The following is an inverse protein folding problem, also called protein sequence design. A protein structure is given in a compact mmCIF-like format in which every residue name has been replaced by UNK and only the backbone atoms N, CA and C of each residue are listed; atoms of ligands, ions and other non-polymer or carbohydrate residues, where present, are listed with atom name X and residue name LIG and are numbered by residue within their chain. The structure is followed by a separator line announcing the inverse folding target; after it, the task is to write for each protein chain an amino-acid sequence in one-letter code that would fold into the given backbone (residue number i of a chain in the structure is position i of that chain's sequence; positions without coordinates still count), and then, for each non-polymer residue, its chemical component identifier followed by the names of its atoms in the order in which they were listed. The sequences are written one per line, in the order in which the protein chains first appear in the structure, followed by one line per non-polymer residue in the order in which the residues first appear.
data_IF_828604636347
#
_entry.id   IF_828604636347
#
_cell.length_a   1.000
_cell.length_b   1.000
_cell.length_c   1.000
_cell.angle_alpha   90.00
_cell.angle_beta   90.00
_cell.angle_gamma   90.00
#
_symmetry.space_group_name_H-M   'P 1'
#
loop_
_entity.id
_entity.type
_entity.pdbx_description
1 polymer ?
#
# COMPACT_ATOMS: atom_id res chain seq x y z
N UNK A 1 0.97 27.43 -9.44
CA UNK A 1 0.97 27.40 -8.68
C UNK A 1 0.02 26.27 -8.47
N UNK A 2 -1.34 26.29 -8.83
CA UNK A 2 -2.55 25.63 -8.90
C UNK A 2 -1.55 23.78 -9.65
N UNK A 3 -0.58 23.90 -10.57
CA UNK A 3 -0.39 22.54 -11.23
C UNK A 3 0.55 21.96 -10.02
N UNK A 4 1.53 22.77 -9.11
CA UNK A 4 1.72 22.08 -7.64
C UNK A 4 1.05 21.28 -6.84
N UNK A 5 -0.46 22.00 -6.75
CA UNK A 5 -1.10 21.26 -5.45
C UNK A 5 -1.80 20.41 -6.24
N UNK A 6 -2.08 20.20 -7.83
CA UNK A 6 -2.45 19.16 -8.43
C UNK A 6 -1.50 18.00 -8.27
N UNK A 7 -0.42 17.93 -8.76
CA UNK A 7 0.67 17.26 -8.45
C UNK A 7 0.72 16.27 -7.18
N UNK A 8 0.89 17.08 -6.32
CA UNK A 8 0.62 16.72 -4.79
C UNK A 8 -0.47 15.85 -4.74
N UNK A 9 -1.93 15.94 -4.96
CA UNK A 9 -2.96 15.60 -4.85
C UNK A 9 -2.89 14.23 -5.84
N UNK A 10 -2.56 13.92 -6.79
CA UNK A 10 -2.13 13.17 -8.18
C UNK A 10 -1.14 11.73 -7.03
N UNK A 11 0.01 12.67 -6.60
CA UNK A 11 0.29 11.50 -5.63
C UNK A 11 0.01 10.95 -4.47
N UNK A 12 -0.81 11.51 -3.67
CA UNK A 12 -1.53 11.40 -2.26
C UNK A 12 -2.88 10.54 -2.79
N UNK A 13 -3.37 10.66 -4.02
CA UNK A 13 -4.57 9.78 -4.36
C UNK A 13 -3.96 8.27 -5.03
N UNK A 14 -2.71 8.31 -5.82
CA UNK A 14 -1.83 6.96 -5.88
C UNK A 14 -1.95 6.33 -4.53
N UNK A 15 -1.07 7.00 -3.78
CA UNK A 15 -0.98 6.48 -2.43
C UNK A 15 -2.17 5.28 -2.11
N UNK A 16 -3.02 6.56 -1.59
CA UNK A 16 -4.45 6.11 -0.87
C UNK A 16 -4.64 4.73 -1.41
N UNK A 17 -4.64 4.68 -2.85
CA UNK A 17 -5.04 3.22 -3.64
C UNK A 17 -4.20 2.17 -3.33
N UNK A 18 -2.65 2.76 -3.16
CA UNK A 18 -1.86 1.50 -3.07
C UNK A 18 -2.09 1.22 -0.84
N UNK A 19 -2.72 1.95 -0.28
CA UNK A 19 -2.46 1.58 1.04
C UNK A 19 -4.25 0.94 1.35
N UNK A 20 -5.07 1.57 0.43
CA UNK A 20 -6.21 0.25 0.14
C UNK A 20 -6.34 -1.16 0.15
N UNK A 21 -5.64 -1.56 -1.05
CA UNK A 21 -4.94 -2.03 -1.59
C UNK A 21 -4.21 -3.31 -0.77
N UNK A 22 -3.34 -2.58 -0.05
CA UNK A 22 -2.61 -3.42 0.84
C UNK A 22 -3.36 -3.93 2.04
N UNK A 23 -4.22 -2.87 2.87
CA UNK A 23 -5.37 -3.17 3.63
C UNK A 23 -6.54 -4.20 3.28
N UNK A 24 -6.85 -4.07 2.05
CA UNK A 24 -7.59 -5.30 1.29
C UNK A 24 -7.12 -6.62 1.84
N UNK A 25 -5.74 -6.45 1.05
CA UNK A 25 -5.03 -7.32 0.81
C UNK A 25 -4.81 -8.27 2.03
N UNK A 26 -4.40 -7.56 3.41
CA UNK A 26 -3.73 -8.51 4.19
C UNK A 26 -4.91 -8.37 5.11
N UNK A 27 -5.82 -8.16 5.06
CA UNK A 27 -7.34 -8.58 5.62
C UNK A 27 -7.55 -9.86 5.04
N UNK A 28 -8.07 -10.02 3.81
CA UNK A 28 -8.16 -11.38 3.49
C UNK A 28 -7.25 -12.46 3.42
N UNK A 29 -6.01 -12.14 3.60
CA UNK A 29 -4.87 -12.99 4.11
C UNK A 29 -5.01 -13.29 5.60
N UNK A 30 -5.30 -12.60 6.47
CA UNK A 30 -5.54 -12.92 7.39
C UNK A 30 -6.75 -13.65 8.11
N UNK A 31 -7.70 -13.50 7.34
CA UNK A 31 -8.95 -14.70 7.28
C UNK A 31 -8.55 -15.64 6.88
N UNK A 32 -7.68 -15.90 5.94
CA UNK A 32 -7.48 -17.34 5.47
C UNK A 32 -6.62 -18.35 5.91
N UNK A 33 -5.14 -17.86 6.76
CA UNK A 33 -4.61 -18.50 7.44
C UNK A 33 -4.71 -18.91 8.58
N UNK A 34 -4.37 -19.70 8.87
CA UNK A 34 -4.90 -20.73 10.27
C UNK A 34 -4.21 -20.42 11.41
N UNK A 35 -2.63 -20.17 11.54
CA UNK A 35 -1.71 -19.69 12.84
C UNK A 35 -1.78 -18.93 13.32
N UNK A 36 -2.53 -18.72 14.40
CA UNK A 36 -3.29 -17.95 14.87
C UNK A 36 -1.98 -16.48 15.29
N UNK A 37 -0.44 -17.28 15.11
CA UNK A 37 0.21 -15.47 15.35
C UNK A 37 0.52 -15.38 14.45
N UNK A 38 0.41 -15.77 13.05
CA UNK A 38 0.34 -15.28 11.55
C UNK A 38 -0.70 -14.60 11.50
N UNK A 39 -1.90 -15.04 11.51
CA UNK A 39 -2.88 -14.34 11.55
C UNK A 39 -3.02 -12.82 12.61
N UNK A 40 -2.35 -12.87 13.19
CA UNK A 40 -2.29 -11.50 14.66
C UNK A 40 -1.07 -11.02 13.64
N UNK A 41 -0.36 -10.91 12.80
CA UNK A 41 0.78 -9.99 12.31
C UNK A 41 -0.10 -9.34 11.08
N UNK A 42 -0.63 -10.50 10.31
CA UNK A 42 -1.30 -9.73 9.33
C UNK A 42 -2.21 -9.15 9.53
N UNK A 43 -3.34 -9.05 10.56
CA UNK A 43 -3.99 -8.15 11.18
C UNK A 43 -3.55 -6.81 11.62
N UNK A 44 -2.13 -7.24 12.01
CA UNK A 44 -1.66 -5.42 12.28
C UNK A 44 -1.55 -5.28 11.11
N UNK A 45 -1.10 -5.51 10.30
CA UNK A 45 -0.54 -4.89 8.66
C UNK A 45 -1.36 -4.36 8.14
N UNK A 46 -3.23 -5.16 8.29
CA UNK A 46 -4.30 -4.43 7.65
C UNK A 46 -4.27 -3.09 8.14
N UNK A 47 -4.41 -3.27 9.75
CA UNK A 47 -4.72 -1.67 10.61
C UNK A 47 -3.23 -0.81 10.44
N UNK A 48 -2.33 -1.13 10.22
CA UNK A 48 -0.95 -0.21 9.81
C UNK A 48 -0.85 0.58 8.37
N UNK A 49 -1.83 0.08 7.50
CA UNK A 49 -2.26 0.08 5.59
C UNK A 49 -3.42 1.00 6.40
N UNK A 50 -4.54 1.01 6.82
CA UNK A 50 -5.74 1.63 7.66
C UNK A 50 -5.30 2.83 7.53
N UNK A 51 -4.17 3.19 8.47
CA UNK A 51 -3.62 4.15 9.34
C UNK A 51 -2.99 4.84 8.24
N UNK A 52 -2.47 4.60 7.33
CA UNK A 52 -1.87 4.92 6.06
C UNK A 52 -2.96 6.26 5.53
N UNK A 53 -4.20 5.34 4.98
CA UNK A 53 -4.58 5.79 4.19
C UNK A 53 -5.33 7.15 4.74
N UNK A 54 -5.55 7.54 6.40
CA UNK A 54 -6.07 8.35 7.24
C UNK A 54 -5.02 9.15 7.24
N UNK A 55 -3.84 9.28 7.24
CA UNK A 55 -2.64 10.02 7.08
C UNK A 55 -2.74 10.54 5.54
N UNK A 56 -2.60 9.85 4.89
CA UNK A 56 -2.25 10.13 3.66
C UNK A 56 -3.90 11.37 2.98
N UNK A 57 -5.13 10.81 3.15
CA UNK A 57 -6.11 11.55 3.43
C UNK A 57 -6.65 12.80 4.05
N UNK A 58 -5.48 12.63 5.25
CA UNK A 58 -5.59 14.18 5.90
C UNK A 58 -4.58 15.07 5.51
N UNK A 59 -3.78 14.56 4.56
CA UNK A 59 -2.31 15.04 3.95
C UNK A 59 -2.76 16.09 2.81
N UNK A 60 -4.08 15.20 2.43
CA UNK A 60 -4.25 15.67 1.17
C UNK A 60 -5.26 17.25 1.29
N UNK A 61 -6.01 16.67 2.59
CA UNK A 61 -6.90 17.97 2.90
C UNK A 61 -5.90 19.40 3.18
N UNK A 62 -4.91 19.24 3.52
CA UNK A 62 -4.21 20.00 3.59
C UNK A 62 -3.55 20.75 2.53
N UNK A 63 -3.39 20.46 1.37
CA UNK A 63 -3.42 20.89 0.38
C UNK A 63 -4.53 21.03 -0.17
N UNK A 64 -5.92 21.06 -0.41
CA UNK A 64 -7.08 21.49 -0.73
C UNK A 64 -7.61 20.95 -1.78
N UNK A 65 -7.20 19.74 -1.68
CA UNK A 65 -7.81 18.34 -2.38
C UNK A 65 -8.50 17.03 -1.45
N UNK A 66 -8.60 16.10 -2.26
CA UNK A 66 -9.97 14.95 -2.20
C UNK A 66 -9.16 14.16 -2.79
N UNK A 67 -9.08 12.88 -2.18
CA UNK A 67 -8.19 11.85 -2.77
C UNK A 67 -9.92 10.60 -2.84
N UNK A 68 -11.11 11.40 -2.56
CA UNK A 68 -12.10 10.62 -3.36
C UNK A 68 -12.41 10.90 -4.92
N UNK A 69 -11.85 12.15 -5.37
CA UNK A 69 -11.63 12.65 -6.18
C UNK A 69 -10.53 11.93 -7.82
N UNK A 70 -10.83 11.18 -8.29
CA UNK A 70 -9.66 10.68 -9.04
C UNK A 70 -9.60 10.98 -10.58
N UNK A 71 -10.73 11.55 -11.38
CA UNK A 71 -11.25 12.17 -12.16
C UNK A 71 -9.42 12.52 -12.76
N UNK A 72 -8.67 13.63 -12.21
CA UNK A 72 -8.25 14.09 -12.70
C UNK A 72 -6.36 13.58 -12.74
N UNK A 73 -6.51 12.05 -12.19
CA UNK A 73 -4.98 11.32 -12.25
C UNK A 73 -5.16 10.62 -13.55
N UNK A 74 -3.90 10.97 -14.25
CA UNK A 74 -3.92 10.22 -15.71
C UNK A 74 -2.06 9.55 -15.47
N UNK A 75 -1.79 8.65 -16.77
CA UNK A 75 -0.49 8.36 -16.79
C UNK A 75 0.02 7.33 -15.61
N UNK A 76 0.61 8.22 -15.40
CA UNK A 76 1.85 7.31 -13.96
C UNK A 76 1.21 6.77 -13.25
N UNK A 77 0.10 7.64 -12.72
CA UNK A 77 -0.85 7.42 -11.19
C UNK A 77 -1.24 6.42 -11.63
N UNK A 78 -2.24 6.58 -12.58
CA UNK A 78 -3.24 4.90 -12.92
C UNK A 78 -2.25 3.98 -13.26
N UNK A 79 -0.97 3.99 -13.70
CA UNK A 79 -0.44 2.84 -13.97
C UNK A 79 0.20 1.92 -12.75
N UNK A 80 0.71 3.32 -11.84
CA UNK A 80 1.37 2.70 -10.32
C UNK A 80 0.22 2.22 -9.54
N UNK A 81 -0.95 2.47 -9.41
CA UNK A 81 -2.58 1.82 -9.11
C UNK A 81 -2.70 0.42 -9.51
N UNK A 82 -2.27 0.31 -10.64
CA UNK A 82 -2.97 -1.12 -11.66
C UNK A 82 -2.12 -1.60 -10.97
N UNK A 83 -0.53 -1.20 -10.90
CA UNK A 83 0.24 -2.62 -10.76
C UNK A 83 0.25 -2.96 -9.48
N UNK A 84 0.07 -1.89 -8.34
CA UNK A 84 -0.01 -2.42 -7.04
C UNK A 84 -1.72 -2.99 -7.05
N UNK A 85 -2.51 -3.55 -7.64
CA UNK A 85 -3.73 -3.59 -7.69
C UNK A 85 -3.11 -5.43 -8.13
N UNK A 86 -2.78 -5.27 -9.09
CA UNK A 86 -1.98 -6.39 -9.85
C UNK A 86 -0.50 -7.37 -8.79
N UNK A 87 -0.36 -6.54 -8.04
CA UNK A 87 0.24 -7.18 -7.34
C UNK A 87 -0.27 -8.28 -6.00
N UNK A 88 -1.56 -7.91 -5.84
CA UNK A 88 -2.74 -8.63 -4.98
C UNK A 88 -3.30 -9.80 -5.55
N UNK A 89 -3.28 -9.63 -7.02
CA UNK A 89 -4.47 -10.21 -7.89
C UNK A 89 -4.25 -11.70 -8.06
N UNK A 90 -3.15 -12.46 -7.80
CA UNK A 90 -3.34 -13.92 -7.32
C UNK A 90 -3.45 -14.23 -5.54
N UNK A 91 -3.86 -13.35 -5.09
CA UNK A 91 -3.75 -13.76 -3.30
C UNK A 91 -5.25 -14.41 -3.73
N UNK A 92 -6.39 -14.26 -4.40
CA UNK A 92 -7.44 -14.98 -4.14
C UNK A 92 -7.52 -16.69 -4.52
N UNK A 93 -6.26 -16.90 -5.30
CA UNK A 93 -6.54 -18.30 -6.04
C UNK A 93 -5.21 -19.06 -4.70
N UNK A 94 -4.33 -17.89 -4.09
CA UNK A 94 -3.87 -19.03 -3.14
C UNK A 94 -4.77 -19.00 -1.47
N UNK A 95 -5.57 -18.44 -1.73
CA UNK A 95 -6.71 -17.97 -0.66
C UNK A 95 -7.14 -19.89 -0.81
N UNK A 96 -8.15 -19.65 -1.94
CA UNK A 96 -8.86 -21.07 -2.49
C UNK A 96 -7.88 -22.11 -2.36
N UNK A 97 -6.98 -21.83 -2.46
CA UNK A 97 -5.86 -23.21 -2.51
C UNK A 97 -5.70 -23.87 -0.80
N UNK A 98 -5.41 -23.21 -0.17
CA UNK A 98 -5.74 -23.17 1.53
C UNK A 98 -4.28 -23.66 1.76
N UNK A 99 -3.19 -22.60 1.14
CA UNK A 99 -1.74 -22.55 0.91
C UNK A 99 -1.29 -21.54 2.23
N UNK A 100 -1.04 -21.67 3.03
CA UNK A 100 -0.86 -20.73 3.77
C UNK A 100 1.09 -20.08 3.41
N UNK A 101 1.69 -20.42 3.02
CA UNK A 101 3.03 -20.02 2.24
C UNK A 101 2.66 -19.34 1.32
N UNK A 102 1.89 -19.74 0.11
CA UNK A 102 1.23 -19.28 -1.16
C UNK A 102 0.93 -17.82 -0.44
N UNK A 103 -0.04 -17.39 0.67
CA UNK A 103 -0.44 -16.32 0.51
C UNK A 103 0.46 -15.69 1.16
N UNK A 104 0.89 -16.15 2.51
CA UNK A 104 2.41 -15.00 2.37
C UNK A 104 3.16 -14.41 1.15
N UNK A 105 3.04 -15.49 0.53
CA UNK A 105 4.30 -14.96 -0.69
C UNK A 105 3.16 -13.91 -1.74
N UNK A 106 2.06 -13.60 -1.79
CA UNK A 106 1.54 -13.20 -2.20
C UNK A 106 1.05 -11.45 -1.70
N UNK A 107 1.49 -11.98 -0.33
CA UNK A 107 1.68 -10.56 0.97
C UNK A 107 3.00 -9.65 0.34
N UNK A 108 3.98 -10.71 0.03
CA UNK A 108 5.02 -10.28 -0.21
C UNK A 108 5.08 -9.55 -1.78
N UNK A 109 4.45 -9.78 -2.67
CA UNK A 109 4.45 -9.82 -4.09
C UNK A 109 3.56 -8.05 -3.93
N UNK A 110 2.80 -8.63 -3.06
CA UNK A 110 1.90 -7.05 -3.36
C UNK A 110 2.42 -5.87 -2.76
N UNK A 111 3.44 -6.00 -1.27
CA UNK A 111 4.29 -5.11 -0.81
C UNK A 111 5.17 -4.62 -1.69
N UNK A 112 5.85 -5.28 -2.45
CA UNK A 112 6.85 -5.26 -3.57
C UNK A 112 6.46 -4.02 -4.44
N UNK A 113 5.03 -4.25 -4.82
CA UNK A 113 4.31 -3.35 -5.78
C UNK A 113 4.29 -2.11 -5.01
N UNK A 114 3.36 -2.18 -3.73
CA UNK A 114 3.79 -1.10 -2.72
C UNK A 114 5.22 -0.25 -2.64
N UNK A 115 6.28 -1.06 -2.43
CA UNK A 115 6.88 0.10 -2.22
C UNK A 115 7.62 0.66 -3.58
N UNK A 116 7.54 -0.19 -4.69
CA UNK A 116 7.49 0.39 -6.30
C UNK A 116 6.49 2.25 -6.16
N UNK A 117 5.36 2.29 -5.96
CA UNK A 117 4.43 3.07 -5.49
C UNK A 117 5.14 4.12 -5.01
N UNK A 118 5.69 3.56 -3.58
CA UNK A 118 5.80 4.70 -2.83
C UNK A 118 7.66 5.23 -3.36
N UNK A 119 8.29 4.68 -4.39
CA UNK A 119 9.51 4.96 -4.82
C UNK A 119 9.22 5.90 -6.20
N UNK A 120 8.05 5.92 -6.85
CA UNK A 120 7.75 6.18 -7.61
C UNK A 120 7.23 8.26 -7.10
N UNK A 121 6.72 8.00 -5.97
CA UNK A 121 6.31 8.69 -5.05
C UNK A 121 7.13 9.74 -4.84
N UNK A 122 8.08 9.03 -4.27
CA UNK A 122 9.69 10.38 -3.78
C UNK A 122 10.26 10.50 -4.91
N UNK A 123 10.25 10.34 -6.17
CA UNK A 123 11.22 10.50 -7.28
C UNK A 123 10.20 11.72 -7.78
N UNK A 124 9.01 12.51 -7.47
CA UNK A 124 8.35 13.20 -7.92
C UNK A 124 9.26 14.63 -7.66
N UNK A 125 8.91 15.57 -8.42
CA UNK A 125 10.01 16.72 -8.75
C UNK A 125 9.05 17.82 -7.65
N UNK A 126 9.37 18.45 -6.74
CA UNK A 126 8.89 19.73 -6.14
C UNK A 126 7.16 18.88 -5.28
N UNK A 127 7.84 17.61 -4.06
CA UNK A 127 6.86 17.81 -3.74
C UNK A 127 6.84 18.27 -2.16
N UNK A 128 6.14 18.94 -0.83
CA UNK A 128 6.63 19.25 0.00
C UNK A 128 7.38 18.38 0.86
N UNK A 129 8.19 19.53 2.26
CA UNK A 129 9.18 18.81 2.43
C UNK A 129 8.57 17.09 3.59
N UNK A 130 7.44 18.19 4.17
CA UNK A 130 6.59 17.51 5.42
C UNK A 130 5.96 16.14 4.38
N UNK A 131 5.37 16.25 3.38
CA UNK A 131 5.32 15.27 2.31
C UNK A 131 5.99 14.00 2.19
N UNK A 132 7.26 14.28 1.77
CA UNK A 132 8.37 13.41 1.34
C UNK A 132 8.85 12.84 2.74
N UNK A 133 8.48 13.30 3.78
CA UNK A 133 8.79 12.71 5.56
C UNK A 133 7.88 11.72 5.51
N UNK A 134 6.91 11.50 5.53
CA UNK A 134 5.51 10.92 5.56
C UNK A 134 5.57 10.08 4.71
N UNK A 135 5.63 9.89 3.39
CA UNK A 135 5.99 8.62 2.52
C UNK A 135 7.49 8.16 2.86
N UNK A 136 8.50 8.52 3.37
CA UNK A 136 9.69 8.09 3.71
C UNK A 136 9.00 6.81 4.41
N UNK A 137 8.60 7.39 5.71
CA UNK A 137 8.53 6.78 6.78
C UNK A 137 7.38 5.77 6.71
N UNK A 138 6.14 5.60 6.04
CA UNK A 138 5.27 4.78 5.66
C UNK A 138 5.88 3.58 4.40
N UNK A 139 6.79 3.97 3.78
CA UNK A 139 7.51 3.08 2.80
C UNK A 139 8.65 2.19 3.97
N UNK A 140 9.03 2.80 5.08
CA UNK A 140 9.90 2.12 5.33
C UNK A 140 9.44 1.01 6.83
N UNK A 141 8.15 1.22 6.76
CA UNK A 141 7.21 0.55 7.57
C UNK A 141 6.71 -0.57 6.62
N UNK A 142 6.35 -0.22 5.47
CA UNK A 142 6.08 -1.32 4.55
C UNK A 142 7.13 -2.02 4.02
N UNK A 143 8.39 -1.83 4.35
CA UNK A 143 9.43 -2.46 3.79
C UNK A 143 9.68 -3.44 5.08
N UNK A 144 9.32 -3.27 6.31
CA UNK A 144 9.69 -3.75 7.41
C UNK A 144 8.54 -4.69 7.32
N UNK A 145 7.15 -4.87 7.63
CA UNK A 145 6.27 -5.94 7.46
C UNK A 145 6.39 -6.64 6.11
N UNK A 146 7.24 -6.60 5.24
CA UNK A 146 7.51 -7.19 3.93
C UNK A 146 8.53 -8.30 4.64
N UNK A 147 9.83 -7.77 5.06
CA UNK A 147 10.70 -8.36 6.06
C UNK A 147 9.35 -9.43 7.06
N UNK A 148 9.16 -9.26 7.82
CA UNK A 148 8.01 -9.43 8.50
C UNK A 148 7.85 -11.09 7.62
N UNK A 149 6.79 -11.09 7.03
CA UNK A 149 6.21 -12.00 6.00
C UNK A 149 7.11 -12.51 5.69
N UNK A 150 8.13 -12.34 4.89
CA UNK A 150 9.00 -13.29 4.74
C UNK A 150 9.44 -14.19 5.58
N UNK A 151 9.88 -13.70 6.97
CA UNK A 151 10.21 -14.66 7.89
C UNK A 151 9.11 -15.91 8.72
N UNK A 152 8.04 -15.27 8.44
CA UNK A 152 7.30 -15.76 9.14
C UNK A 152 6.80 -17.27 8.01
N UNK A 153 7.16 -16.35 6.38
CA UNK A 153 6.98 -17.98 5.43
C UNK A 153 7.42 -18.86 5.51
N UNK A 154 9.23 -18.73 6.19
CA UNK A 154 10.23 -19.43 6.06
C UNK A 154 10.20 -19.95 7.14
N UNK A 155 8.79 -19.88 8.58
CA UNK A 155 8.71 -20.61 9.53
C UNK A 155 7.51 -21.94 9.38
N UNK A 156 6.91 -21.89 8.05
CA UNK A 156 5.86 -22.52 7.66
C UNK A 156 6.19 -23.48 7.18
#
# INVERSE_FOLDING_TARGET
MENKNEKVIAVLNDLVETAKDGQKGFETAAGAVENPAVKAELQRFAQQRAGFVSELESTAHQYGGSTENKTTVEGAALQAAGAVHRGWINLKSAVGANDSKAILGECETGDEAAIKAYDNALQTDGLPVELLTVIQRQRQDIQAAKQTVTSLKETL
#
